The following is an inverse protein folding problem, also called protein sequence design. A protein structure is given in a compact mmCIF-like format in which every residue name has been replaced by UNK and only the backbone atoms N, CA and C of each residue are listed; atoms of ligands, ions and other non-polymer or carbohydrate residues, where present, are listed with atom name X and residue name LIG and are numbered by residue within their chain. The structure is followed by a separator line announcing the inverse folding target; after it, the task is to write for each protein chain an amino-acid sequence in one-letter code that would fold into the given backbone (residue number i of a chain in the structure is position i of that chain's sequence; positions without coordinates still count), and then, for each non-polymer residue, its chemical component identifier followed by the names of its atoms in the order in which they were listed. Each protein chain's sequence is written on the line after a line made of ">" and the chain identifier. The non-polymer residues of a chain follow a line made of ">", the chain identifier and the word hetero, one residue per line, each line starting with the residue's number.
data_IF_051171087148
#
_entry.id   IF_051171087148
#
_cell.length_a   1.000
_cell.length_b   1.000
_cell.length_c   1.000
_cell.angle_alpha   90.00
_cell.angle_beta   90.00
_cell.angle_gamma   90.00
#
_symmetry.space_group_name_H-M   'P 1'
#
loop_
_entity.id
_entity.type
_entity.pdbx_description
1 polymer ?
#
# COMPACT_ATOMS: atom_id res chain seq x y z
N UNK A 1 4.80 -6.46 -29.40
CA UNK A 1 6.37 -6.46 -28.78
C UNK A 1 6.35 -5.27 -27.62
N UNK A 2 5.25 -3.70 -27.64
CA UNK A 2 5.57 -3.06 -26.81
C UNK A 2 4.89 -3.67 -25.41
N UNK A 3 4.38 -4.51 -25.20
CA UNK A 3 3.88 -4.85 -23.86
C UNK A 3 4.93 -5.65 -22.79
N UNK A 4 5.73 -6.49 -23.66
CA UNK A 4 6.43 -7.39 -23.25
C UNK A 4 7.81 -6.36 -22.47
N UNK A 5 8.00 -5.60 -23.76
CA UNK A 5 9.21 -4.44 -23.17
C UNK A 5 8.66 -3.97 -22.00
N UNK A 6 7.67 -3.29 -21.70
CA UNK A 6 7.05 -2.57 -20.89
C UNK A 6 7.21 -3.02 -19.37
N UNK A 7 6.42 -4.60 -19.85
CA UNK A 7 6.19 -5.30 -18.52
C UNK A 7 7.78 -5.50 -17.71
N UNK A 8 8.56 -5.73 -18.71
CA UNK A 8 10.02 -6.06 -18.23
C UNK A 8 10.66 -4.74 -17.85
N UNK A 9 10.49 -4.09 -18.67
CA UNK A 9 11.14 -2.92 -17.83
C UNK A 9 10.18 -2.12 -16.37
N UNK A 10 9.09 -2.09 -16.03
CA UNK A 10 8.18 -2.09 -14.90
C UNK A 10 8.91 -3.27 -13.97
N UNK A 11 9.54 -4.67 -14.24
CA UNK A 11 10.21 -5.53 -13.76
C UNK A 11 11.28 -4.48 -13.22
N UNK A 12 11.97 -3.99 -14.04
CA UNK A 12 13.62 -3.42 -14.20
C UNK A 12 13.71 -2.04 -12.94
N UNK A 13 12.22 -1.45 -13.38
CA UNK A 13 12.02 -0.21 -12.32
C UNK A 13 11.22 -0.49 -10.74
N UNK A 14 11.52 -1.57 -10.68
CA UNK A 14 10.99 -2.34 -9.43
C UNK A 14 12.23 -1.93 -7.87
N UNK A 15 11.89 -1.05 -7.21
CA UNK A 15 12.85 -1.06 -5.88
C UNK A 15 13.52 -2.01 -5.50
N UNK A 16 13.17 -3.29 -5.21
CA UNK A 16 13.50 -4.48 -5.09
C UNK A 16 15.07 -5.16 -6.27
N UNK A 17 14.27 -5.15 -7.55
CA UNK A 17 15.48 -5.40 -8.52
C UNK A 17 16.29 -4.38 -8.53
N UNK A 18 16.14 -3.32 -8.62
CA UNK A 18 17.23 -2.52 -8.25
C UNK A 18 18.58 -2.60 -7.25
N UNK A 19 18.28 -2.65 -6.15
CA UNK A 19 18.54 -3.24 -4.75
C UNK A 19 19.51 -4.64 -5.30
N UNK A 20 19.03 -5.34 -6.06
CA UNK A 20 19.33 -6.94 -6.12
C UNK A 20 20.60 -6.74 -7.40
N UNK A 21 20.10 -5.63 -8.24
CA UNK A 21 21.31 -5.60 -9.42
C UNK A 21 22.63 -4.58 -8.78
N UNK A 22 22.06 -4.02 -7.17
CA UNK A 22 23.02 -3.29 -7.28
C UNK A 22 24.20 -4.39 -6.35
N UNK A 23 23.85 -4.76 -5.68
CA UNK A 23 24.63 -6.21 -4.80
C UNK A 23 24.93 -7.21 -5.16
N UNK A 24 24.14 -7.73 -6.73
CA UNK A 24 25.13 -8.81 -7.48
C UNK A 24 25.97 -7.97 -7.96
N UNK A 25 25.74 -6.77 -8.53
CA UNK A 25 27.11 -6.24 -9.56
C UNK A 25 28.14 -5.71 -8.34
N UNK A 26 27.82 -5.08 -7.11
CA UNK A 26 28.97 -4.98 -6.06
C UNK A 26 29.62 -6.11 -5.89
N UNK A 27 28.91 -7.15 -5.77
CA UNK A 27 29.83 -9.00 -5.84
C UNK A 27 30.71 -8.76 -6.56
N UNK A 28 30.50 -9.45 -7.87
CA UNK A 28 31.13 -9.27 -9.25
C UNK A 28 32.27 -8.31 -9.68
N UNK A 29 31.87 -7.12 -9.11
CA UNK A 29 33.28 -5.91 -9.10
C UNK A 29 33.85 -5.83 -7.56
N UNK A 30 33.76 -6.68 -7.11
CA UNK A 30 34.40 -6.37 -5.45
C UNK A 30 35.66 -5.91 -5.50
N UNK A 31 36.53 -6.93 -5.88
CA UNK A 31 37.98 -6.25 -6.25
C UNK A 31 38.03 -4.68 -7.06
N UNK A 32 36.99 -4.42 -7.85
CA UNK A 32 37.41 -2.87 -8.30
C UNK A 32 36.98 -1.94 -6.72
N UNK A 33 37.49 -0.82 -6.86
CA UNK A 33 37.21 0.30 -6.08
C UNK A 33 35.52 1.37 -6.02
N UNK A 34 34.99 0.50 -6.84
CA UNK A 34 33.29 0.99 -6.85
C UNK A 34 32.73 -0.51 -6.67
N UNK A 35 32.94 -2.02 -6.96
CA UNK A 35 31.88 -2.48 -6.30
C UNK A 35 31.65 -2.68 -5.21
N UNK A 36 32.71 -2.41 -4.10
CA UNK A 36 32.33 -2.19 -2.98
C UNK A 36 31.66 -1.31 -2.22
N UNK A 37 31.56 -0.09 -3.18
CA UNK A 37 30.65 1.29 -3.22
C UNK A 37 29.15 0.98 -3.80
N UNK A 38 28.94 -0.14 -4.71
CA UNK A 38 27.76 -0.45 -5.22
C UNK A 38 27.16 -1.91 -4.26
N UNK A 39 28.26 -2.58 -3.34
CA UNK A 39 27.52 -3.35 -2.16
C UNK A 39 27.07 -2.89 -1.10
N UNK A 40 27.88 -1.88 -0.67
CA UNK A 40 27.37 -1.04 0.50
C UNK A 40 25.67 0.24 -0.12
N UNK A 41 25.82 0.68 -1.19
CA UNK A 41 24.65 1.44 -1.60
C UNK A 41 23.22 0.39 -2.01
N UNK A 42 23.66 -1.20 -2.23
CA UNK A 42 22.74 -2.07 -2.71
C UNK A 42 22.20 -2.54 -1.13
N UNK A 43 23.17 -3.02 -0.13
CA UNK A 43 22.78 -3.18 1.49
C UNK A 43 21.87 -1.70 2.42
N UNK A 44 22.25 -0.88 1.78
CA UNK A 44 21.60 0.60 2.39
C UNK A 44 20.42 0.84 1.79
N UNK A 45 20.40 0.36 0.71
CA UNK A 45 18.45 0.90 -0.08
C UNK A 45 18.04 -0.39 0.19
N UNK A 46 18.61 -1.61 0.76
CA UNK A 46 18.03 -2.93 0.70
C UNK A 46 17.07 -2.58 2.52
N UNK A 47 17.91 -1.48 3.78
CA UNK A 47 17.83 -1.31 4.30
C UNK A 47 17.14 -0.51 4.25
N UNK A 48 17.07 0.44 4.36
CA UNK A 48 15.95 1.67 3.61
C UNK A 48 14.61 0.57 3.23
N UNK A 49 14.35 0.27 1.80
CA UNK A 49 13.39 0.24 1.81
C UNK A 49 12.55 -1.16 2.16
N UNK A 50 13.24 -1.76 3.26
CA UNK A 50 12.65 -2.65 4.00
C UNK A 50 12.28 -2.26 5.44
N UNK A 51 12.32 -1.03 5.66
CA UNK A 51 12.19 -0.62 7.06
C UNK A 51 11.02 -0.23 7.10
N UNK A 52 10.11 -0.99 8.14
CA UNK A 52 8.32 -0.30 8.10
C UNK A 52 8.41 0.71 9.30
N UNK A 53 9.59 1.50 9.67
CA UNK A 53 9.60 2.70 10.08
C UNK A 53 9.37 3.81 9.87
N UNK A 54 10.42 3.72 8.26
CA UNK A 54 10.06 5.16 7.07
C UNK A 54 8.94 4.70 6.68
N UNK A 55 8.85 3.77 5.99
CA UNK A 55 7.54 3.56 5.25
C UNK A 55 6.36 4.27 6.17
N UNK A 56 6.02 3.92 7.46
CA UNK A 56 5.09 4.59 8.52
C UNK A 56 5.13 5.74 8.63
N UNK A 57 6.40 6.50 8.83
CA UNK A 57 6.40 7.61 9.00
C UNK A 57 6.31 8.41 7.63
N UNK A 58 6.17 7.68 6.46
CA UNK A 58 6.08 8.65 5.17
C UNK A 58 4.95 8.84 4.99
N UNK A 59 3.85 7.65 5.10
CA UNK A 59 2.70 7.14 5.40
C UNK A 59 2.26 8.17 5.84
N UNK A 60 2.14 8.44 7.47
CA UNK A 60 1.58 9.63 8.44
C UNK A 60 1.86 11.22 7.58
N UNK A 61 3.25 11.20 7.14
CA UNK A 61 3.13 12.40 6.39
C UNK A 61 2.12 13.15 5.00
N UNK A 62 1.98 11.82 4.44
CA UNK A 62 1.25 11.60 3.27
C UNK A 62 -0.16 11.84 4.01
N UNK A 63 -0.63 10.85 4.88
CA UNK A 63 -1.97 10.85 4.90
C UNK A 63 -2.79 12.21 5.41
N UNK A 64 -3.73 12.62 5.33
CA UNK A 64 -4.57 13.96 5.55
C UNK A 64 -4.90 13.45 7.23
N UNK A 65 -5.34 14.54 7.94
CA UNK A 65 -5.46 14.41 9.14
C UNK A 65 -6.97 13.63 9.19
N UNK A 66 -7.28 12.98 10.46
CA UNK A 66 -8.60 12.28 10.88
C UNK A 66 -9.82 13.50 10.92
N UNK A 67 -10.71 13.68 10.31
CA UNK A 67 -11.43 14.40 10.55
C UNK A 67 -12.56 13.65 11.89
N UNK A 68 -13.17 14.49 12.64
CA UNK A 68 -14.20 14.27 13.14
C UNK A 68 -15.80 13.63 12.98
N UNK A 69 -15.77 13.04 13.49
CA UNK A 69 -17.38 12.42 13.19
C UNK A 69 -18.38 13.88 13.11
N UNK A 70 -18.36 14.70 13.64
CA UNK A 70 -19.35 15.77 14.29
C UNK A 70 -18.74 17.09 13.15
N UNK A 71 -17.60 17.05 12.41
CA UNK A 71 -17.29 17.89 11.01
C UNK A 71 -18.04 17.79 10.07
N UNK A 72 -18.43 16.01 9.84
CA UNK A 72 -18.98 15.40 8.58
C UNK A 72 -20.19 16.16 8.21
N UNK A 73 -20.16 17.09 7.13
CA UNK A 73 -21.83 17.20 6.90
C UNK A 73 -22.25 16.16 6.48
N UNK A 74 -23.68 16.54 6.55
CA UNK A 74 -25.02 15.55 6.26
C UNK A 74 -24.90 14.98 4.62
N UNK A 75 -24.57 14.42 4.14
CA UNK A 75 -25.10 13.62 2.84
C UNK A 75 -25.89 12.87 2.35
N UNK A 76 -26.45 12.47 1.36
CA UNK A 76 -27.37 11.90 1.35
C UNK A 76 -26.75 10.11 1.15
N UNK A 77 -25.78 10.00 0.37
CA UNK A 77 -24.99 9.05 0.06
C UNK A 77 -23.46 9.05 0.66
N UNK A 78 -23.06 7.81 1.25
CA UNK A 78 -21.73 7.72 1.55
C UNK A 78 -21.18 6.60 0.73
N UNK A 79 -20.06 6.50 -0.04
CA UNK A 79 -19.49 5.58 -0.97
C UNK A 79 -18.09 4.79 0.04
N UNK A 80 -18.37 3.80 -0.04
CA UNK A 80 -18.05 2.48 0.41
C UNK A 80 -16.86 1.60 -1.10
N UNK A 81 -15.59 1.73 -0.76
CA UNK A 81 -14.77 1.24 -1.95
C UNK A 81 -14.96 -0.16 -1.44
N UNK A 82 -15.08 -1.14 -2.64
CA UNK A 82 -14.95 -2.60 -2.13
C UNK A 82 -13.45 -3.55 -1.76
N UNK A 83 -13.10 -4.71 -1.92
CA UNK A 83 -12.10 -5.19 -1.24
C UNK A 83 -11.48 -5.24 -0.03
N UNK A 84 -12.55 -5.23 0.80
CA UNK A 84 -12.17 -4.99 2.09
C UNK A 84 -12.89 -6.67 2.95
N UNK A 85 -13.38 -7.34 1.95
CA UNK A 85 -14.41 -8.67 2.56
C UNK A 85 -12.94 -10.06 1.91
N UNK A 86 -13.07 -10.52 2.70
CA UNK A 86 -12.14 -11.99 2.57
C UNK A 86 -13.06 -13.21 1.80
N UNK A 87 -12.58 -13.05 0.80
CA UNK A 87 -12.70 -13.81 -0.22
C UNK A 87 -12.92 -15.30 -0.16
N UNK A 88 -11.54 -15.67 0.94
CA UNK A 88 -11.16 -17.01 0.91
C UNK A 88 -11.56 -17.70 2.11
N UNK A 89 -12.89 -17.43 2.38
CA UNK A 89 -13.34 -18.16 3.87
C UNK A 89 -14.56 -18.40 3.19
N UNK A 90 -14.78 -20.04 3.81
CA UNK A 90 -16.28 -20.30 2.85
C UNK A 90 -17.13 -20.52 4.15
N UNK A 91 -17.57 -19.89 5.03
CA UNK A 91 -19.09 -19.59 5.73
C UNK A 91 -19.35 -18.45 4.76
N UNK A 92 -20.78 -18.95 4.21
CA UNK A 92 -21.54 -17.84 3.54
C UNK A 92 -22.68 -17.19 4.58
N UNK A 93 -22.33 -17.64 5.85
CA UNK A 93 -23.70 -17.16 6.55
C UNK A 93 -22.97 -15.92 7.31
N UNK A 94 -21.87 -15.12 7.18
CA UNK A 94 -21.12 -13.81 7.45
C UNK A 94 -20.11 -13.27 6.40
N UNK A 95 -20.17 -12.35 6.67
CA UNK A 95 -19.00 -11.64 5.96
C UNK A 95 -17.98 -11.44 7.00
N UNK A 96 -16.51 -12.10 6.04
CA UNK A 96 -15.47 -12.15 7.37
C UNK A 96 -14.66 -10.59 6.60
N UNK A 97 -14.04 -9.80 7.03
CA UNK A 97 -12.78 -9.03 6.73
C UNK A 97 -11.64 -8.90 7.19
N UNK A 98 -10.52 -8.40 6.16
CA UNK A 98 -9.42 -8.44 5.80
C UNK A 98 -8.87 -6.76 6.80
N UNK A 99 -7.97 -6.73 5.99
CA UNK A 99 -7.05 -5.40 6.26
C UNK A 99 -8.16 -4.16 5.60
N UNK A 100 -8.72 -3.05 5.91
CA UNK A 100 -9.54 -2.09 5.84
C UNK A 100 -10.57 -2.22 6.15
N UNK A 101 -10.96 -2.90 7.20
CA UNK A 101 -12.29 -2.88 7.54
C UNK A 101 -12.71 -1.87 8.13
N UNK A 102 -12.22 -0.71 8.69
CA UNK A 102 -12.70 0.56 9.11
C UNK A 102 -13.05 1.40 8.25
N UNK A 103 -12.89 0.67 6.59
CA UNK A 103 -13.82 1.51 5.79
C UNK A 103 -15.29 1.42 5.72
N UNK A 104 -16.13 0.22 5.91
CA UNK A 104 -17.14 -0.45 6.14
C UNK A 104 -17.62 -0.08 7.32
N UNK A 105 -16.62 0.15 8.44
CA UNK A 105 -17.20 0.12 10.16
C UNK A 105 -17.78 1.84 10.08
N UNK A 106 -16.70 2.79 9.78
CA UNK A 106 -16.89 3.68 9.90
C UNK A 106 -18.00 4.45 9.09
N UNK A 107 -18.14 3.48 7.68
CA UNK A 107 -19.91 4.25 6.72
C UNK A 107 -20.94 3.93 7.36
N UNK A 108 -20.90 2.22 8.52
CA UNK A 108 -22.22 1.93 8.73
C UNK A 108 -21.88 2.96 10.27
N UNK A 109 -21.20 3.55 11.10
CA UNK A 109 -21.57 4.34 12.08
C UNK A 109 -22.35 5.73 11.77
N UNK A 110 -21.54 6.44 10.38
CA UNK A 110 -21.76 7.65 9.93
C UNK A 110 -23.16 7.15 9.41
N UNK A 111 -24.19 5.77 8.94
CA UNK A 111 -25.33 6.09 8.91
C UNK A 111 -26.48 5.83 9.85
N UNK A 112 -25.71 5.28 10.89
CA UNK A 112 -26.34 4.89 12.41
C UNK A 112 -26.16 6.49 12.62
N UNK A 113 -25.24 7.15 12.89
CA UNK A 113 -25.51 8.92 13.54
C UNK A 113 -26.55 9.21 12.45
N UNK A 114 -27.15 9.46 11.68
CA UNK A 114 -27.92 10.26 10.60
C UNK A 114 -26.99 10.81 9.58
N UNK A 115 -26.01 10.86 9.63
CA UNK A 115 -24.82 11.72 8.89
C UNK A 115 -25.20 11.29 7.26
N UNK A 116 -25.02 9.94 7.31
CA UNK A 116 -25.36 9.51 5.62
C UNK A 116 -26.59 8.57 5.17
N UNK A 117 -27.13 8.86 4.02
CA UNK A 117 -28.88 8.48 4.04
C UNK A 117 -28.62 6.67 3.31
N UNK A 118 -27.58 6.45 3.05
CA UNK A 118 -28.12 5.45 1.79
C UNK A 118 -25.90 5.44 2.25
N UNK A 119 -25.85 4.22 1.59
CA UNK A 119 -24.41 3.10 1.77
C UNK A 119 -24.25 2.79 0.41
N UNK A 120 -23.49 3.26 -0.52
CA UNK A 120 -22.90 2.56 -2.02
C UNK A 120 -21.68 2.39 -1.83
N UNK A 121 -21.71 0.78 -2.23
CA UNK A 121 -21.04 -0.18 -2.40
C UNK A 121 -20.31 0.35 -4.10
N UNK A 122 -19.18 0.10 -4.40
CA UNK A 122 -18.27 -0.24 -5.61
C UNK A 122 -17.04 -0.17 -5.74
N UNK A 123 -16.71 -1.10 -6.86
CA UNK A 123 -15.17 -1.46 -7.12
C UNK A 123 -14.28 -0.17 -7.69
#
# INVERSE_FOLDING_TARGET
>A
MFFYLSQFLSFLAMPLTIVIILIVGGVIFIKRKWGKKLLWAGIGLLLFFTNPFLSNLALLAWEPDFKSFEEIENREIGIVLTGVTNLSKTAYDRTFFNKGADRITHALQLYRMGKIKKILITV
#
